data_IF_656715241029
#
_entry.id   IF_656715241029
#
_cell.length_a   1.000
_cell.length_b   1.000
_cell.length_c   1.000
_cell.angle_alpha   90.00
_cell.angle_beta   90.00
_cell.angle_gamma   90.00
#
_symmetry.space_group_name_H-M   'P 1'
#
loop_
_entity.id
_entity.type
_entity.pdbx_description
1 polymer ?
#
# COMPACT_ATOMS: atom_id res chain seq x y z
N UNK A 1 1.60 -0.83 9.72
CA UNK A 1 0.75 0.10 8.81
C UNK A 1 1.29 0.72 7.14
N UNK A 2 1.91 -0.35 6.88
CA UNK A 2 2.82 0.67 5.50
C UNK A 2 2.46 0.31 4.13
N UNK A 3 1.63 -0.99 4.08
CA UNK A 3 1.17 -1.51 3.08
C UNK A 3 -0.19 -0.58 1.92
N UNK A 4 -0.64 0.15 3.01
CA UNK A 4 -2.06 1.12 2.16
C UNK A 4 -1.25 1.86 1.58
N UNK A 5 0.43 3.01 1.88
CA UNK A 5 0.54 3.64 1.39
C UNK A 5 1.28 3.77 0.23
N UNK A 6 1.71 2.47 -0.51
CA UNK A 6 2.17 2.18 -1.47
C UNK A 6 1.27 1.77 -2.33
N UNK A 7 0.07 1.26 -1.88
CA UNK A 7 -1.07 0.98 -2.62
C UNK A 7 -1.89 1.85 -3.37
N UNK A 8 -1.58 3.32 -2.17
CA UNK A 8 -2.54 4.45 -3.01
C UNK A 8 -1.43 5.17 -3.79
N UNK A 9 -0.52 5.07 -3.36
CA UNK A 9 0.65 5.63 -4.34
C UNK A 9 0.86 5.31 -5.75
N UNK A 10 0.81 4.24 -5.86
CA UNK A 10 0.89 2.92 -7.41
C UNK A 10 -0.91 3.34 -7.92
N UNK A 11 -1.90 3.73 -7.22
CA UNK A 11 -3.15 4.10 -7.65
C UNK A 11 -2.97 5.48 -8.29
N UNK A 12 -2.88 6.45 -7.34
CA UNK A 12 -2.23 7.77 -8.19
C UNK A 12 -1.02 8.06 -9.15
N UNK A 13 -0.02 6.84 -9.30
CA UNK A 13 0.28 7.52 -10.46
C UNK A 13 -0.12 6.71 -11.74
N UNK A 14 -1.18 5.84 -11.63
CA UNK A 14 -1.59 5.08 -12.50
C UNK A 14 -3.05 5.95 -13.31
N UNK A 15 -3.57 6.80 -12.00
CA UNK A 15 -4.99 8.04 -12.79
C UNK A 15 -3.65 9.10 -13.40
N UNK A 16 -2.80 9.59 -12.94
CA UNK A 16 -2.36 10.73 -14.11
C UNK A 16 -1.84 10.14 -15.30
N UNK A 17 -1.04 8.93 -15.31
CA UNK A 17 -0.80 8.66 -16.60
C UNK A 17 -1.85 8.59 -17.64
N UNK A 18 -3.31 7.48 -17.14
CA UNK A 18 -4.04 7.63 -18.11
C UNK A 18 -5.09 9.37 -18.21
N UNK A 19 -4.77 10.17 -17.30
CA UNK A 19 -5.30 11.50 -17.38
C UNK A 19 -4.47 11.92 -18.17
N UNK A 20 -3.39 11.90 -18.18
CA UNK A 20 -2.22 12.33 -19.57
C UNK A 20 -2.11 11.49 -20.95
N UNK A 21 -2.19 10.57 -20.97
CA UNK A 21 -2.58 9.80 -21.98
C UNK A 21 -3.98 10.22 -22.69
N UNK A 22 -5.43 10.63 -22.08
CA UNK A 22 -6.41 11.27 -22.63
C UNK A 22 -5.56 12.28 -22.72
N UNK A 23 -5.21 13.46 -22.24
CA UNK A 23 -5.08 15.06 -23.02
C UNK A 23 -4.14 14.57 -23.58
N UNK A 24 -2.91 14.00 -24.02
CA UNK A 24 -2.60 14.17 -25.22
C UNK A 24 -3.36 13.33 -26.51
N UNK A 25 -4.22 12.67 -26.43
CA UNK A 25 -4.98 12.17 -27.71
C UNK A 25 -5.64 13.14 -28.28
N UNK A 26 -6.46 14.19 -27.26
CA UNK A 26 -7.29 15.27 -27.96
C UNK A 26 -6.50 16.41 -28.12
N UNK A 27 -5.71 16.76 -27.48
CA UNK A 27 -4.93 18.07 -27.71
C UNK A 27 -3.67 17.93 -27.90
N UNK A 28 -3.32 16.80 -28.16
CA UNK A 28 -1.82 16.37 -29.31
C UNK A 28 -0.49 16.87 -28.48
N UNK A 29 -0.56 17.70 -27.09
CA UNK A 29 0.77 18.59 -26.30
C UNK A 29 1.95 17.92 -26.06
N UNK A 30 3.12 18.17 -26.44
CA UNK A 30 4.64 17.32 -26.22
C UNK A 30 4.89 17.68 -24.62
N UNK A 31 3.94 18.57 -23.66
CA UNK A 31 3.86 18.73 -22.29
C UNK A 31 3.17 17.24 -21.88
N UNK A 32 2.05 16.52 -22.20
CA UNK A 32 1.28 15.80 -22.00
C UNK A 32 2.17 14.53 -21.99
N UNK A 33 2.54 14.49 -23.11
CA UNK A 33 3.76 13.13 -23.33
C UNK A 33 4.45 13.35 -22.85
N UNK A 34 5.08 14.43 -22.10
CA UNK A 34 6.37 14.31 -20.78
C UNK A 34 5.85 13.84 -19.71
N UNK A 35 4.56 14.48 -19.60
CA UNK A 35 3.88 14.10 -18.21
C UNK A 35 3.39 12.31 -18.28
N UNK A 36 3.17 12.10 -19.46
CA UNK A 36 2.88 10.43 -19.26
C UNK A 36 3.91 9.97 -18.91
N UNK A 37 4.77 9.68 -19.74
CA UNK A 37 6.65 9.19 -19.28
C UNK A 37 6.50 9.04 -18.16
N UNK A 38 6.68 10.66 -17.56
CA UNK A 38 6.74 10.59 -15.81
C UNK A 38 6.18 9.92 -14.71
N UNK A 39 4.55 9.92 -15.16
CA UNK A 39 3.64 8.58 -14.68
C UNK A 39 4.12 7.46 -14.76
N UNK A 40 4.38 7.01 -15.60
CA UNK A 40 4.68 5.72 -16.26
C UNK A 40 5.50 4.93 -15.46
N UNK A 41 6.70 5.84 -15.17
CA UNK A 41 8.24 5.72 -14.89
C UNK A 41 7.89 5.21 -13.51
N UNK A 42 7.24 6.52 -12.59
CA UNK A 42 6.92 6.50 -10.87
C UNK A 42 5.94 5.11 -10.82
N UNK A 43 5.06 5.22 -11.45
CA UNK A 43 4.01 3.86 -11.39
C UNK A 43 4.82 2.02 -11.41
N UNK A 44 5.54 2.19 -12.02
CA UNK A 44 6.51 1.13 -12.20
C UNK A 44 7.57 0.97 -11.11
N UNK A 45 8.03 1.73 -10.85
CA UNK A 45 8.82 1.98 -9.33
C UNK A 45 8.10 1.50 -8.38
N UNK A 46 7.22 2.31 -8.00
CA UNK A 46 6.11 2.14 -7.10
C UNK A 46 5.53 0.92 -7.46
N UNK A 47 5.71 0.06 -8.37
CA UNK A 47 5.09 -1.18 -8.59
C UNK A 47 6.17 -2.36 -8.38
N UNK A 48 7.29 -2.17 -8.34
CA UNK A 48 8.69 -3.08 -8.47
C UNK A 48 9.04 -2.80 -6.87
N UNK A 49 9.06 -1.70 -6.33
CA UNK A 49 9.15 -1.53 -4.59
C UNK A 49 8.11 -2.67 -3.96
N UNK A 50 7.01 -2.75 -4.23
CA UNK A 50 5.63 -2.99 -4.16
C UNK A 50 5.89 -5.02 -3.94
N UNK A 51 6.31 -5.54 -5.19
CA UNK A 51 6.92 -6.70 -5.64
C UNK A 51 8.24 -7.17 -4.56
N UNK A 52 8.66 -6.42 -4.14
CA UNK A 52 10.24 -6.53 -3.30
C UNK A 52 9.73 -6.83 -1.87
N UNK A 53 8.90 -6.00 -1.49
CA UNK A 53 8.73 -6.13 -0.45
C UNK A 53 7.85 -7.48 0.45
N UNK A 54 6.97 -7.31 -1.17
CA UNK A 54 6.33 -9.32 -1.17
C UNK A 54 7.32 -10.44 -0.57
N UNK A 55 8.21 -10.36 -1.48
CA UNK A 55 9.29 -11.42 -1.86
C UNK A 55 9.77 -11.59 -0.35
N UNK A 56 10.28 -10.37 0.14
CA UNK A 56 11.19 -10.26 1.48
C UNK A 56 10.00 -10.58 2.81
N UNK A 57 9.15 -11.07 2.34
CA UNK A 57 7.84 -10.76 3.59
C UNK A 57 7.43 -12.38 4.01
N UNK A 58 7.91 -13.19 2.90
CA UNK A 58 7.53 -14.96 2.71
C UNK A 58 8.55 -15.81 3.93
N UNK A 59 9.92 -15.39 4.19
CA UNK A 59 10.90 -16.16 4.18
C UNK A 59 11.29 -15.53 6.12
N UNK A 60 9.87 -15.40 7.06
CA UNK A 60 9.93 -15.14 8.50
C UNK A 60 8.89 -15.91 9.15
N UNK A 61 8.55 -17.21 8.85
CA UNK A 61 7.35 -17.96 9.28
C UNK A 61 7.40 -19.28 9.87
N UNK A 62 8.54 -19.68 9.68
CA UNK A 62 8.65 -20.91 10.30
C UNK A 62 9.52 -21.02 11.71
N UNK A 63 9.59 -20.46 12.98
CA UNK A 63 10.29 -20.83 14.19
C UNK A 63 9.21 -20.21 15.29
N UNK A 64 7.86 -20.44 15.50
CA UNK A 64 7.83 -20.01 17.43
C UNK A 64 6.51 -20.98 17.60
N UNK A 65 6.71 -22.45 17.34
CA UNK A 65 5.63 -23.86 18.14
C UNK A 65 6.61 -24.02 18.64
N UNK A 66 7.17 -23.46 20.20
CA UNK A 66 6.54 -24.08 21.61
C UNK A 66 6.36 -23.35 22.26
N UNK A 67 4.89 -23.61 23.16
CA UNK A 67 4.09 -23.21 23.78
C UNK A 67 4.99 -23.67 25.21
N UNK A 68 4.48 -22.84 26.17
CA UNK A 68 3.54 -23.38 27.43
C UNK A 68 2.88 -22.26 27.42
N UNK A 69 1.54 -22.68 27.48
CA UNK A 69 -0.18 -22.31 28.57
C UNK A 69 0.65 -21.89 29.63
N UNK A 70 0.39 -20.55 30.20
CA UNK A 70 -0.12 -20.18 31.68
C UNK A 70 -1.49 -18.75 31.88
N UNK A 71 -2.98 -19.64 31.68
CA UNK A 71 -3.46 -19.70 32.90
C UNK A 71 -3.35 -18.80 33.81
N UNK A 72 -4.89 -18.66 33.95
CA UNK A 72 -4.95 -17.07 35.09
C UNK A 72 -4.91 -16.07 35.22
N UNK A 73 -5.87 -14.87 35.98
CA UNK A 73 -7.06 -14.89 36.58
C UNK A 73 -7.66 -13.56 35.50
N UNK A 74 -9.10 -13.74 35.43
CA UNK A 74 -9.90 -12.61 35.53
C UNK A 74 -9.96 -11.89 36.52
N UNK A 75 -9.96 -10.63 36.29
CA UNK A 75 -10.50 -9.79 37.68
C UNK A 75 -11.12 -8.38 36.78
N UNK A 76 -12.69 -8.81 37.04
CA UNK A 76 -14.12 -8.07 37.36
C UNK A 76 -13.71 -6.66 38.17
N UNK A 77 -14.05 -5.70 38.04
CA UNK A 77 -15.19 -5.08 38.11
C UNK A 77 -15.59 -3.54 38.02
N UNK A 78 -16.72 -3.26 38.15
CA UNK A 78 -17.91 -2.74 37.37
C UNK A 78 -18.54 -1.24 37.69
N UNK A 79 -19.71 -0.50 36.68
CA UNK A 79 -20.41 0.37 36.58
C UNK A 79 -19.97 1.86 37.51
N UNK A 80 -20.98 2.83 36.63
CA UNK A 80 -21.37 3.38 36.95
C UNK A 80 -22.12 4.89 35.84
N UNK A 81 -22.79 4.71 35.12
CA UNK A 81 -24.24 5.43 35.19
C UNK A 81 -24.82 6.90 34.79
N UNK A 82 -24.82 7.52 33.99
CA UNK A 82 -25.72 8.31 33.50
C UNK A 82 -25.82 10.15 33.75
N UNK A 83 -25.54 11.30 32.93
CA UNK A 83 -26.34 12.45 33.39
C UNK A 83 -27.12 12.73 31.83
#
# INVERSE_FOLDING_TARGET
MEKSTHSFKYKWHSFWLDWHETKEHYYGSSRHQKKKIKHAFKAATVKNDLLNLSSTSSSNLEEINSAPVKQHSAKLNPKVTES
#
